data_IF_915817377553
#
_entry.id   IF_915817377553
#
_cell.length_a   1.000
_cell.length_b   1.000
_cell.length_c   1.000
_cell.angle_alpha   90.00
_cell.angle_beta   90.00
_cell.angle_gamma   90.00
#
_symmetry.space_group_name_H-M   'P 1'
#
loop_
_entity.id
_entity.type
_entity.pdbx_description
1 polymer ?
#
# COMPACT_ATOMS: atom_id res chain seq x y z
N UNK A 1 40.89 -37.40 18.09
CA UNK A 1 40.33 -37.72 17.20
C UNK A 1 38.46 -36.89 17.49
N UNK A 2 38.76 -37.14 18.40
CA UNK A 2 36.83 -36.50 19.25
C UNK A 2 36.86 -35.00 18.58
N UNK A 3 38.04 -34.12 18.96
CA UNK A 3 37.65 -32.77 18.04
C UNK A 3 37.60 -32.50 16.82
N UNK A 4 38.12 -34.06 15.89
CA UNK A 4 37.31 -33.97 14.80
C UNK A 4 36.12 -34.09 14.18
N UNK A 5 35.77 -35.43 14.87
CA UNK A 5 34.57 -35.54 15.20
C UNK A 5 33.38 -34.60 15.34
N UNK A 6 33.71 -33.45 16.68
CA UNK A 6 33.02 -32.23 17.10
C UNK A 6 32.82 -31.40 16.10
N UNK A 7 33.85 -31.18 15.83
CA UNK A 7 34.18 -29.96 14.58
C UNK A 7 33.54 -30.14 13.32
N UNK A 8 33.48 -31.85 12.63
CA UNK A 8 32.46 -32.16 11.35
C UNK A 8 30.75 -31.56 12.32
N UNK A 9 30.52 -32.31 13.37
CA UNK A 9 29.38 -32.33 14.02
C UNK A 9 29.01 -30.57 13.97
N UNK A 10 29.54 -29.74 14.61
CA UNK A 10 29.39 -28.12 14.06
C UNK A 10 29.52 -27.88 13.06
N UNK A 11 30.09 -28.55 11.53
CA UNK A 11 29.67 -27.75 10.53
C UNK A 11 28.48 -28.12 9.74
N UNK A 12 27.79 -29.33 10.46
CA UNK A 12 27.11 -30.03 9.83
C UNK A 12 25.65 -28.94 10.40
N UNK A 13 25.64 -29.16 11.52
CA UNK A 13 24.36 -28.00 12.12
C UNK A 13 24.65 -26.58 12.03
N UNK A 14 25.77 -26.04 11.32
CA UNK A 14 26.14 -24.97 10.83
C UNK A 14 25.23 -24.60 9.35
N UNK A 15 25.51 -25.78 8.50
CA UNK A 15 24.83 -25.44 7.19
C UNK A 15 23.25 -25.62 7.32
N UNK A 16 23.07 -26.39 8.22
CA UNK A 16 21.74 -26.85 8.47
C UNK A 16 21.08 -25.70 8.90
N UNK A 17 21.68 -24.83 9.85
CA UNK A 17 21.35 -23.66 10.47
C UNK A 17 21.20 -22.47 9.02
N UNK A 18 22.23 -22.42 8.21
CA UNK A 18 22.26 -21.59 7.04
C UNK A 18 21.49 -22.14 6.40
N UNK A 19 21.49 -23.46 6.32
CA UNK A 19 19.55 -23.67 4.78
C UNK A 19 18.77 -23.08 5.22
N UNK A 20 18.45 -23.69 6.55
CA UNK A 20 16.95 -22.66 7.46
C UNK A 20 16.91 -21.02 7.35
N UNK A 21 17.24 -20.74 7.83
CA UNK A 21 17.73 -19.13 7.80
C UNK A 21 17.93 -18.83 6.40
N UNK A 22 18.33 -19.33 5.27
CA UNK A 22 17.85 -18.79 3.68
C UNK A 22 16.02 -18.95 3.49
N UNK A 23 15.80 -20.33 3.89
CA UNK A 23 14.43 -20.48 3.79
C UNK A 23 13.41 -19.37 4.64
N UNK A 24 13.88 -18.97 5.80
CA UNK A 24 13.36 -18.05 6.24
C UNK A 24 13.28 -16.57 5.52
N UNK A 25 14.17 -16.14 4.95
CA UNK A 25 14.70 -15.27 4.58
C UNK A 25 13.88 -15.12 2.97
N UNK A 26 13.35 -16.26 2.70
CA UNK A 26 12.88 -16.02 1.45
C UNK A 26 11.38 -16.63 1.71
N UNK A 27 10.97 -17.08 2.91
CA UNK A 27 9.35 -16.62 3.00
C UNK A 27 9.48 -15.39 3.32
N UNK A 28 10.29 -14.68 4.33
CA UNK A 28 9.88 -13.43 4.38
C UNK A 28 9.62 -12.51 3.46
N UNK A 29 10.93 -12.45 2.04
CA UNK A 29 10.86 -12.09 1.53
C UNK A 29 9.01 -11.41 0.63
N UNK A 30 9.09 -13.47 0.29
CA UNK A 30 7.72 -13.44 -0.51
C UNK A 30 6.80 -13.01 0.74
N UNK A 31 6.46 -13.07 1.71
CA UNK A 31 5.18 -12.31 3.05
C UNK A 31 5.48 -11.17 2.90
N UNK A 32 6.36 -10.42 2.66
CA UNK A 32 7.29 -8.87 2.28
C UNK A 32 5.98 -8.03 0.93
N UNK A 33 6.26 -8.76 -0.11
CA UNK A 33 6.00 -8.91 -1.39
C UNK A 33 4.45 -8.96 -1.49
N UNK A 34 4.01 -9.97 -0.88
CA UNK A 34 2.35 -9.98 -0.69
C UNK A 34 1.83 -9.00 0.12
N UNK A 35 2.38 -8.57 0.80
CA UNK A 35 2.00 -7.49 2.15
C UNK A 35 1.80 -5.74 0.90
N UNK A 36 3.01 -5.79 0.30
CA UNK A 36 3.08 -4.54 -0.53
C UNK A 36 1.85 -4.43 -1.64
N UNK A 37 1.79 -5.53 -1.91
CA UNK A 37 0.39 -5.93 -3.14
C UNK A 37 -0.83 -5.04 -2.62
N UNK A 38 -1.29 -6.21 -1.07
CA UNK A 38 -2.11 -5.72 -0.72
C UNK A 38 -2.20 -4.48 -0.31
N UNK A 39 -1.18 -3.99 0.36
CA UNK A 39 -1.39 -2.20 0.83
C UNK A 39 -1.62 -1.35 -0.34
N UNK A 40 -0.99 -1.83 -1.74
CA UNK A 40 -1.38 -1.11 -2.74
C UNK A 40 -2.42 -1.00 -3.18
N UNK A 41 -3.16 -2.54 -3.36
CA UNK A 41 -4.93 -2.78 -3.38
C UNK A 41 -5.55 -2.15 -2.34
N UNK A 42 -5.14 -2.27 -1.06
CA UNK A 42 -6.22 -1.30 0.40
C UNK A 42 -6.31 0.35 -0.40
N UNK A 43 -4.96 0.82 -0.55
CA UNK A 43 -4.78 2.22 -0.93
C UNK A 43 -5.98 2.64 -2.50
N UNK A 44 -5.43 1.70 -3.17
CA UNK A 44 -6.03 2.12 -4.18
C UNK A 44 -7.80 2.14 -4.14
N UNK A 45 -8.38 1.13 -3.18
CA UNK A 45 -9.49 0.79 -2.77
C UNK A 45 -10.14 2.02 -1.83
N UNK A 46 -9.41 2.55 -0.81
CA UNK A 46 -9.33 4.26 -0.29
C UNK A 46 -9.33 5.17 -1.01
N UNK A 47 -8.22 5.46 -2.06
CA UNK A 47 -8.83 6.49 -2.72
C UNK A 47 -9.95 6.18 -3.67
N UNK A 48 -10.62 5.45 -3.79
CA UNK A 48 -11.46 5.17 -5.59
C UNK A 48 -12.91 5.83 -4.05
N UNK A 49 -12.78 5.20 -2.77
CA UNK A 49 -14.09 5.20 -1.76
C UNK A 49 -14.04 6.42 -1.57
N UNK A 50 -12.74 7.02 -1.40
CA UNK A 50 -13.15 8.58 -0.76
C UNK A 50 -13.80 9.66 -2.34
N UNK A 51 -13.32 8.88 -3.23
CA UNK A 51 -13.77 9.91 -4.50
C UNK A 51 -15.45 9.72 -4.23
N UNK A 52 -16.16 8.24 -4.55
CA UNK A 52 -17.45 8.02 -4.19
C UNK A 52 -17.60 8.99 -3.45
N UNK A 53 -17.49 8.87 -2.15
CA UNK A 53 -17.92 9.91 -0.94
C UNK A 53 -18.08 11.19 -0.94
N UNK A 54 -17.26 12.07 -1.83
CA UNK A 54 -16.60 13.12 -2.16
C UNK A 54 -17.84 13.55 -3.40
N UNK A 55 -18.36 12.80 -4.35
CA UNK A 55 -18.95 12.44 -5.30
C UNK A 55 -20.76 12.96 -4.70
N UNK A 56 -21.26 11.91 -3.72
CA UNK A 56 -22.01 11.18 -2.92
C UNK A 56 -22.61 12.88 -2.04
N UNK A 57 -21.26 13.62 -1.46
CA UNK A 57 -21.40 14.76 -0.80
C UNK A 57 -22.43 15.81 -1.56
N UNK A 58 -21.24 15.84 -2.88
CA UNK A 58 -21.65 17.10 -4.13
C UNK A 58 -23.23 16.97 -4.53
N UNK A 59 -23.49 15.43 -4.63
CA UNK A 59 -24.94 15.41 -4.79
C UNK A 59 -25.89 15.85 -3.79
N UNK A 60 -25.89 15.10 -2.91
CA UNK A 60 -26.34 15.69 -1.71
C UNK A 60 -26.29 17.18 -1.68
N UNK A 61 -25.21 18.27 -1.48
CA UNK A 61 -25.40 19.53 -1.76
C UNK A 61 -26.16 19.99 -2.93
N UNK A 62 -26.25 19.52 -3.99
CA UNK A 62 -26.55 20.27 -4.98
C UNK A 62 -27.85 19.61 -4.87
N UNK A 63 -28.71 19.05 -4.35
CA UNK A 63 -30.77 18.91 -3.59
C UNK A 63 -30.89 19.64 -2.91
N UNK A 64 -29.76 20.41 -2.05
CA UNK A 64 -30.25 21.70 -1.08
C UNK A 64 -30.84 23.02 -2.00
N UNK A 65 -30.09 24.25 -1.67
CA UNK A 65 -30.69 25.22 -1.90
C UNK A 65 -29.77 25.69 -2.67
N UNK A 66 -29.96 26.91 -3.48
CA UNK A 66 -28.93 27.56 -4.17
C UNK A 66 -27.86 28.21 -3.47
N UNK A 67 -27.57 28.12 -2.03
CA UNK A 67 -25.87 28.34 -1.02
C UNK A 67 -25.49 27.40 -1.50
N UNK A 68 -26.72 26.10 -1.16
CA UNK A 68 -25.75 24.53 -1.29
C UNK A 68 -24.98 24.30 -2.63
N UNK A 69 -25.91 24.67 -3.51
CA UNK A 69 -24.88 24.56 -4.92
C UNK A 69 -23.68 25.23 -5.43
N UNK A 70 -23.69 26.55 -5.11
CA UNK A 70 -22.80 27.39 -4.95
C UNK A 70 -21.30 26.67 -4.58
N UNK A 71 -21.63 25.95 -2.94
CA UNK A 71 -20.61 25.10 -2.35
C UNK A 71 -20.01 24.17 -3.33
N UNK A 72 -20.80 23.47 -3.58
CA UNK A 72 -21.14 22.00 -4.45
C UNK A 72 -19.91 22.46 -5.93
N UNK A 73 -20.26 23.46 -6.26
CA UNK A 73 -19.42 24.09 -7.07
C UNK A 73 -18.01 24.34 -7.26
N UNK A 74 -17.82 25.02 -6.42
CA UNK A 74 -16.45 25.39 -5.34
C UNK A 74 -15.49 24.12 -5.35
N UNK A 75 -16.13 23.24 -4.77
CA UNK A 75 -16.07 22.10 -4.38
C UNK A 75 -15.46 21.62 -5.16
N UNK A 76 -16.14 21.16 -6.35
CA UNK A 76 -16.36 20.56 -7.99
C UNK A 76 -14.74 21.06 -8.42
N UNK A 77 -14.64 22.49 -8.63
CA UNK A 77 -13.84 23.11 -9.15
C UNK A 77 -12.05 23.26 -8.31
N UNK A 78 -12.47 23.42 -6.58
CA UNK A 78 -10.98 23.16 -6.55
C UNK A 78 -10.68 21.29 -6.41
N UNK A 79 -11.89 20.46 -6.04
CA UNK A 79 -11.54 18.89 -6.76
C UNK A 79 -10.46 18.45 -7.91
N UNK A 80 -11.30 19.21 -8.90
CA UNK A 80 -10.24 19.19 -10.39
C UNK A 80 -9.33 20.01 -9.88
N UNK A 81 -8.71 20.98 -9.63
CA UNK A 81 -7.34 21.96 -9.64
C UNK A 81 -6.45 20.55 -8.69
N UNK A 82 -7.07 20.32 -7.69
CA UNK A 82 -6.07 19.08 -6.95
C UNK A 82 -5.75 18.00 -7.83
N UNK A 83 -7.02 17.34 -8.74
CA UNK A 83 -6.76 16.58 -9.21
C UNK A 83 -5.38 16.95 -10.76
N UNK A 84 -5.72 18.16 -11.04
CA UNK A 84 -4.76 18.40 -12.18
C UNK A 84 -3.24 18.24 -11.63
N UNK A 85 -3.21 18.95 -10.35
CA UNK A 85 -2.08 18.95 -9.89
C UNK A 85 -1.19 17.95 -9.45
N UNK A 86 -2.17 16.16 -8.75
CA UNK A 86 -1.86 15.62 -8.78
C UNK A 86 -1.35 14.41 -10.57
N UNK A 87 -2.15 14.82 -10.89
CA UNK A 87 -1.35 14.41 -12.42
C UNK A 87 0.07 14.88 -12.91
N UNK A 88 -0.20 15.92 -12.87
CA UNK A 88 1.01 16.64 -13.04
C UNK A 88 2.39 16.20 -12.24
N UNK A 89 2.33 16.34 -11.11
CA UNK A 89 2.84 15.37 -9.92
C UNK A 89 3.16 14.04 -10.49
N UNK A 90 1.94 13.32 -11.11
CA UNK A 90 2.43 11.65 -11.55
C UNK A 90 3.66 11.81 -12.79
N UNK A 91 3.23 12.85 -13.85
CA UNK A 91 3.92 13.28 -14.72
C UNK A 91 5.40 13.33 -14.39
N UNK A 92 6.21 13.95 -13.53
CA UNK A 92 7.33 14.29 -13.09
C UNK A 92 7.81 13.05 -12.29
#
# INVERSE_FOLDING_TARGET
MELLAQLEENIHRLLERVTTLEQEVDTLRQTNDDQRQEMMRTHGELVTLQEKYRKLQLAHAMLGGEEDRQRAKNQLTNMITQLDRALETLKQ
#
